data_IF_458446018691
#
_entry.id   IF_458446018691
#
_cell.length_a   1.000
_cell.length_b   1.000
_cell.length_c   1.000
_cell.angle_alpha   90.00
_cell.angle_beta   90.00
_cell.angle_gamma   90.00
#
_symmetry.space_group_name_H-M   'P 1'
#
loop_
_entity.id
_entity.type
_entity.pdbx_description
1 polymer ?
#
# COMPACT_ATOMS: atom_id res chain seq x y z
N UNK A 1 -6.05 24.19 -13.83
CA UNK A 1 -4.88 23.83 -13.42
C UNK A 1 -4.94 22.79 -13.59
N UNK A 2 -4.52 22.25 -13.58
CA UNK A 2 -4.76 21.21 -12.99
C UNK A 2 -4.47 21.10 -12.21
N UNK A 3 -4.66 20.87 -11.53
CA UNK A 3 -3.97 20.95 -9.95
C UNK A 3 -3.09 19.66 -10.01
N UNK A 4 -2.21 20.34 -9.49
CA UNK A 4 -1.18 19.02 -9.20
C UNK A 4 -1.13 18.51 -8.50
N UNK A 5 -1.22 16.72 -8.94
CA UNK A 5 -1.04 15.80 -8.38
C UNK A 5 -0.42 15.67 -7.28
N UNK A 6 -1.40 15.91 -6.15
CA UNK A 6 -0.93 15.22 -4.56
C UNK A 6 0.29 14.15 -4.60
N UNK A 7 0.84 14.40 -4.11
CA UNK A 7 2.32 13.32 -3.81
C UNK A 7 2.25 12.25 -3.24
N UNK A 8 1.92 13.43 -1.72
CA UNK A 8 2.11 12.89 -0.11
C UNK A 8 1.36 12.88 0.75
N UNK A 9 0.66 12.67 1.42
CA UNK A 9 -0.18 13.21 2.64
C UNK A 9 0.23 12.47 3.68
N UNK A 10 0.62 12.98 4.81
CA UNK A 10 1.15 12.56 6.17
C UNK A 10 -0.10 12.33 7.42
N UNK A 11 -0.27 12.03 8.01
CA UNK A 11 -0.75 11.57 9.35
C UNK A 11 -0.75 10.93 10.21
N UNK A 12 -0.91 11.15 11.48
CA UNK A 12 -0.85 10.85 12.84
C UNK A 12 -0.88 8.97 12.86
N UNK A 13 -1.81 8.35 12.34
CA UNK A 13 -2.45 7.56 12.60
C UNK A 13 -2.56 6.77 11.31
N UNK A 14 -2.44 4.93 11.24
CA UNK A 14 -3.14 5.22 9.79
C UNK A 14 -4.40 5.15 9.40
N UNK A 15 -4.54 5.10 8.26
CA UNK A 15 -5.72 5.30 7.85
C UNK A 15 -6.24 4.89 6.91
N UNK A 16 -7.83 4.45 6.75
CA UNK A 16 -7.81 3.19 5.84
C UNK A 16 -8.28 3.75 4.41
N UNK A 17 -8.59 2.53 3.59
CA UNK A 17 -8.72 2.96 2.37
C UNK A 17 -10.35 3.44 2.31
N UNK A 18 -10.47 4.09 1.61
CA UNK A 18 -12.08 5.03 1.90
C UNK A 18 -12.75 4.58 0.42
N UNK A 19 -12.16 4.21 -0.54
CA UNK A 19 -12.91 4.28 -1.70
C UNK A 19 -11.94 3.36 -3.27
N UNK A 20 -12.05 2.96 -4.25
CA UNK A 20 -11.11 2.37 -5.26
C UNK A 20 -12.18 2.37 -6.35
N UNK A 21 -11.83 2.41 -7.39
CA UNK A 21 -11.91 2.29 -8.67
C UNK A 21 -11.31 2.89 -10.04
N UNK A 22 -11.60 2.39 -11.11
CA UNK A 22 -10.63 2.48 -12.16
C UNK A 22 -9.48 3.21 -12.51
N UNK A 23 -8.19 2.49 -11.82
CA UNK A 23 -7.05 3.51 -11.91
C UNK A 23 -7.06 4.33 -10.24
N UNK A 24 -7.71 4.31 -9.55
CA UNK A 24 -7.79 5.27 -8.29
C UNK A 24 -7.75 4.30 -7.08
N UNK A 25 -7.43 5.03 -6.30
CA UNK A 25 -7.61 5.04 -4.33
C UNK A 25 -7.50 6.21 -3.65
N UNK A 26 -8.72 5.99 -2.63
CA UNK A 26 -9.31 7.03 -2.14
C UNK A 26 -8.57 6.97 -0.72
N UNK A 27 -7.66 7.79 -0.19
CA UNK A 27 -7.31 7.98 1.17
C UNK A 27 -7.43 9.21 2.14
N UNK A 28 -7.92 8.95 3.02
CA UNK A 28 -7.74 10.25 3.64
C UNK A 28 -8.79 11.21 3.34
N UNK A 29 -9.59 11.05 2.30
CA UNK A 29 -10.15 11.91 1.35
C UNK A 29 -9.70 12.44 -0.06
N UNK A 30 -8.31 11.96 -0.06
CA UNK A 30 -7.37 12.30 -1.31
C UNK A 30 -7.52 11.14 -2.20
N UNK A 31 -7.04 11.44 -3.72
CA UNK A 31 -7.65 10.61 -4.80
C UNK A 31 -5.97 10.24 -5.06
N UNK A 32 -5.96 9.17 -5.10
CA UNK A 32 -4.24 8.57 -5.77
C UNK A 32 -4.71 7.94 -6.69
N UNK A 33 -3.89 8.83 -8.15
CA UNK A 33 -4.14 7.46 -9.51
C UNK A 33 -2.66 6.84 -9.62
N UNK A 34 -3.17 5.54 -9.97
CA UNK A 34 -2.07 4.45 -10.01
C UNK A 34 -1.53 4.33 -9.26
N UNK A 35 -0.39 3.39 -8.89
CA UNK A 35 0.08 2.91 -7.67
C UNK A 35 0.54 3.04 -6.62
N UNK A 36 0.48 3.16 -5.66
CA UNK A 36 0.43 3.61 -4.16
C UNK A 36 0.79 3.16 -3.34
N UNK A 37 1.38 3.71 -2.58
CA UNK A 37 2.24 2.74 -1.65
C UNK A 37 1.52 3.55 -0.02
N UNK A 38 0.47 3.10 1.02
CA UNK A 38 -0.14 3.23 2.05
C UNK A 38 0.80 2.75 3.24
N UNK A 39 1.13 3.79 4.28
CA UNK A 39 1.88 3.49 5.04
C UNK A 39 1.80 3.33 6.12
N UNK A 40 2.36 3.43 7.63
CA UNK A 40 1.56 4.22 8.51
C UNK A 40 1.21 5.57 9.05
N UNK A 41 1.89 6.28 8.20
CA UNK A 41 2.23 7.54 8.48
C UNK A 41 2.10 8.13 7.61
N UNK A 42 1.82 7.79 6.59
CA UNK A 42 1.64 8.57 4.74
C UNK A 42 1.41 7.47 3.78
N UNK A 43 0.59 8.24 2.72
CA UNK A 43 0.59 7.90 1.71
C UNK A 43 0.98 8.16 0.51
N UNK A 44 1.62 7.49 -0.14
CA UNK A 44 2.27 8.28 -1.82
C UNK A 44 2.36 7.79 -2.65
N UNK A 45 2.90 8.14 -4.02
CA UNK A 45 2.64 7.47 -5.22
C UNK A 45 3.84 6.09 -4.97
N UNK A 46 3.75 5.20 -6.10
CA UNK A 46 4.80 3.87 -5.47
C UNK A 46 5.32 3.64 -7.09
N UNK A 47 6.60 3.62 -7.45
CA UNK A 47 6.72 2.78 -8.50
C UNK A 47 7.15 1.66 -8.13
N UNK A 48 6.43 0.80 -7.65
CA UNK A 48 6.05 -0.63 -8.00
C UNK A 48 7.36 -1.46 -7.59
N UNK A 49 7.20 -2.98 -7.72
CA UNK A 49 8.14 -4.07 -7.14
C UNK A 49 9.40 -3.59 -7.47
N UNK A 50 10.03 -2.77 -8.02
CA UNK A 50 11.53 -2.23 -8.33
C UNK A 50 11.68 -1.28 -7.21
N UNK A 51 11.02 -1.12 -6.23
CA UNK A 51 11.12 0.25 -4.89
C UNK A 51 10.41 -0.82 -4.38
N UNK A 52 11.12 -1.28 -3.42
CA UNK A 52 10.82 -1.31 -1.76
C UNK A 52 11.27 -0.51 -1.06
N UNK A 53 11.56 0.46 -1.36
CA UNK A 53 12.29 1.64 -0.20
C UNK A 53 11.03 2.03 0.63
N UNK A 54 10.01 2.45 -0.09
CA UNK A 54 9.14 2.93 0.89
C UNK A 54 8.32 2.36 2.04
N UNK A 55 8.43 1.20 1.96
CA UNK A 55 8.27 -0.37 3.00
C UNK A 55 9.76 -0.38 3.83
N UNK A 56 10.70 -1.03 3.21
CA UNK A 56 11.87 -0.97 4.02
C UNK A 56 12.27 0.35 4.92
N UNK A 57 12.22 1.67 4.79
CA UNK A 57 11.93 2.57 5.55
C UNK A 57 11.31 2.61 6.58
N UNK A 58 10.63 2.11 6.57
CA UNK A 58 9.39 2.29 7.59
C UNK A 58 9.35 0.82 8.38
N UNK A 59 10.48 0.16 7.95
CA UNK A 59 10.12 -1.56 8.69
C UNK A 59 9.77 -1.69 9.82
N UNK A 60 10.41 -1.00 11.28
CA UNK A 60 9.89 -1.00 12.52
C UNK A 60 8.62 -0.65 12.86
N UNK A 61 8.21 -0.37 11.74
CA UNK A 61 7.00 -0.18 12.17
C UNK A 61 5.74 -0.95 11.53
N UNK A 62 6.28 -1.79 10.87
CA UNK A 62 5.77 -2.60 10.07
C UNK A 62 5.61 -4.29 10.18
N UNK A 63 4.47 -4.66 10.43
CA UNK A 63 4.43 -6.23 10.92
C UNK A 63 4.09 -7.01 9.45
N UNK A 64 3.39 -6.50 8.93
CA UNK A 64 3.45 -6.99 7.37
C UNK A 64 3.00 -5.75 6.07
N UNK A 65 3.08 -6.25 4.85
CA UNK A 65 2.68 -5.49 3.61
C UNK A 65 1.54 -6.50 2.66
N UNK A 66 0.64 -5.76 3.04
CA UNK A 66 -0.35 -6.76 1.45
C UNK A 66 -0.13 -6.17 0.11
N UNK A 67 0.03 -7.35 -0.50
CA UNK A 67 0.36 -6.42 -2.12
C UNK A 67 -0.87 -6.68 -2.74
N UNK A 68 -1.46 -5.62 -3.33
CA UNK A 68 -2.95 -5.88 -4.14
C UNK A 68 -2.28 -5.73 -5.55
N UNK A 69 -2.78 -6.86 -6.20
CA UNK A 69 -1.85 -7.39 -7.12
C UNK A 69 -2.62 -6.19 -8.59
N UNK A 70 -3.60 -5.97 -8.47
CA UNK A 70 -4.94 -5.44 -8.93
C UNK A 70 -5.70 -6.46 -9.39
N UNK A 71 -6.41 -6.74 -10.97
CA UNK A 71 -7.82 -7.33 -10.67
C UNK A 71 -7.08 -8.61 -10.23
N UNK A 72 -6.46 -9.45 -10.61
CA UNK A 72 -5.45 -10.53 -10.65
C UNK A 72 -5.02 -10.65 -9.74
N UNK A 73 -4.68 -12.21 -9.08
CA UNK A 73 -3.30 -12.29 -8.57
C UNK A 73 -2.38 -12.84 -9.67
N UNK A 74 -0.78 -12.50 -9.61
CA UNK A 74 -0.07 -12.91 -10.22
C UNK A 74 1.14 -13.32 -10.02
N UNK A 75 2.61 -13.55 -10.14
CA UNK A 75 3.34 -13.76 -9.38
C UNK A 75 4.28 -12.79 -9.01
N UNK A 76 4.63 -12.68 -7.35
CA UNK A 76 5.14 -11.51 -7.11
C UNK A 76 6.77 -11.41 -7.69
N UNK A 77 7.66 -10.72 -8.08
CA UNK A 77 8.93 -10.56 -8.06
C UNK A 77 9.54 -11.03 -6.40
N UNK A 78 10.41 -12.30 -6.81
CA UNK A 78 10.90 -12.55 -5.48
C UNK A 78 11.84 -11.58 -4.92
N UNK A 79 12.68 -11.02 -5.57
CA UNK A 79 13.24 -9.76 -5.20
C UNK A 79 12.86 -8.49 -4.27
N UNK A 80 11.59 -8.12 -4.51
CA UNK A 80 10.31 -7.60 -3.68
C UNK A 80 10.23 -8.16 -2.41
N UNK A 81 9.97 -9.76 -2.62
CA UNK A 81 9.38 -10.09 -1.67
C UNK A 81 10.48 -10.51 -0.50
N UNK A 82 11.35 -11.19 -0.70
CA UNK A 82 12.88 -11.16 -0.36
C UNK A 82 13.76 -10.15 0.17
N UNK A 83 13.45 -9.02 0.04
CA UNK A 83 13.76 -7.38 0.39
C UNK A 83 12.97 -7.48 1.56
N UNK A 84 12.10 -7.47 1.65
CA UNK A 84 11.03 -6.82 2.45
C UNK A 84 11.16 -8.22 3.45
N UNK A 85 11.05 -9.14 3.51
CA UNK A 85 11.18 -10.51 4.61
C UNK A 85 12.54 -10.38 5.23
N UNK A 86 14.03 -9.66 4.52
CA UNK A 86 14.58 -9.58 5.30
C UNK A 86 14.56 -8.60 6.01
N UNK A 87 13.87 -7.63 5.90
CA UNK A 87 13.46 -6.45 6.84
C UNK A 87 12.56 -6.60 8.09
N UNK A 88 12.24 -7.95 7.96
CA UNK A 88 11.39 -8.58 9.36
C UNK A 88 9.82 -7.93 8.62
N UNK A 89 9.80 -8.00 7.55
CA UNK A 89 8.27 -7.92 7.17
C UNK A 89 7.68 -9.15 6.13
N UNK A 90 6.35 -9.49 6.80
CA UNK A 90 5.71 -10.12 5.90
C UNK A 90 5.16 -9.46 5.01
N UNK A 91 4.76 -10.61 4.06
CA UNK A 91 4.57 -10.12 2.59
C UNK A 91 3.18 -11.18 1.92
N UNK A 92 2.13 -10.85 1.74
CA UNK A 92 1.00 -11.63 1.14
C UNK A 92 0.44 -10.40 0.16
N UNK A 93 -0.18 -11.65 -0.50
CA UNK A 93 -0.69 -10.99 -2.54
C UNK A 93 -1.92 -11.60 -1.99
N UNK A 94 -2.60 -10.53 -3.22
CA UNK A 94 -4.26 -10.96 -3.08
C UNK A 94 -4.46 -9.87 -4.42
N UNK A 95 -6.06 -9.66 -4.69
CA UNK A 95 -6.50 -8.75 -5.46
C UNK A 95 -6.52 -7.65 -5.16
N UNK A 96 -6.24 -6.09 -5.32
CA UNK A 96 -6.30 -5.03 -4.85
C UNK A 96 -7.68 -4.61 -4.00
N UNK A 97 -8.80 -5.42 -4.53
CA UNK A 97 -9.59 -5.09 -3.87
C UNK A 97 -9.95 -5.75 -2.13
N UNK A 98 -9.37 -6.83 -2.72
CA UNK A 98 -9.30 -7.27 -1.24
C UNK A 98 -8.76 -7.30 -0.29
N UNK A 99 -7.29 -6.67 -1.00
CA UNK A 99 -5.98 -5.92 -0.40
C UNK A 99 -6.87 -5.25 0.48
N UNK A 100 -7.15 -3.76 0.04
CA UNK A 100 -8.14 -3.21 0.29
C UNK A 100 -8.79 -3.50 1.65
N UNK A 101 -9.81 -4.46 1.55
CA UNK A 101 -10.84 -4.86 2.70
C UNK A 101 -9.90 -5.18 3.95
N UNK A 102 -9.06 -6.02 3.56
CA UNK A 102 -8.26 -6.97 4.70
C UNK A 102 -6.93 -6.02 5.02
N UNK A 103 -6.94 -5.10 4.61
CA UNK A 103 -5.79 -3.37 5.23
C UNK A 103 -6.82 -3.03 6.58
N UNK A 104 -8.12 -2.54 5.89
CA UNK A 104 -8.93 -1.86 6.49
C UNK A 104 -9.01 -2.56 8.15
N UNK A 105 -9.62 -3.84 8.00
CA UNK A 105 -9.82 -5.18 8.84
C UNK A 105 -8.47 -4.78 9.92
N UNK A 106 -7.39 -4.74 9.22
CA UNK A 106 -6.02 -5.30 10.03
C UNK A 106 -6.12 -3.90 10.85
N UNK A 107 -6.13 -3.03 10.37
CA UNK A 107 -6.11 -1.41 10.37
C UNK A 107 -6.92 -1.34 12.08
N UNK A 108 -8.19 -1.92 11.66
CA UNK A 108 -8.79 -1.63 12.85
C UNK A 108 -8.86 -2.25 14.16
N UNK A 109 -8.31 -3.27 13.28
CA UNK A 109 -7.52 -3.86 15.16
C UNK A 109 -6.31 -3.75 15.73
N UNK A 110 -5.51 -2.88 15.33
CA UNK A 110 -4.65 -2.23 15.66
C UNK A 110 -3.34 -2.29 15.13
N UNK A 111 -2.90 -3.57 13.83
CA UNK A 111 -2.33 -4.16 13.31
C UNK A 111 -1.47 -3.38 12.79
N UNK A 112 -0.17 -3.36 12.21
CA UNK A 112 1.05 -2.64 12.05
C UNK A 112 0.97 -2.94 10.69
N UNK A 113 0.27 -2.10 9.50
CA UNK A 113 0.19 -3.24 8.39
C UNK A 113 0.29 -1.46 7.18
N UNK A 114 1.28 -2.29 6.30
CA UNK A 114 1.15 -1.18 5.10
C UNK A 114 0.32 -2.05 3.88
N UNK A 115 0.52 -1.29 2.74
CA UNK A 115 -0.25 -1.91 1.55
C UNK A 115 0.22 -1.16 0.17
N UNK A 116 0.62 -2.30 -0.50
CA UNK A 116 1.21 -1.58 -1.65
C UNK A 116 0.34 -2.34 -2.67
N UNK A 117 -0.27 -0.99 -3.56
CA UNK A 117 -1.07 -1.39 -4.74
C UNK A 117 -1.41 -1.33 -6.13
N UNK A 118 -1.29 -2.31 -6.79
CA UNK A 118 -1.52 -1.80 -8.54
C UNK A 118 -2.67 -1.86 -8.60
N UNK A 119 -2.96 -0.80 -9.22
CA UNK A 119 -4.48 0.01 -9.76
C UNK A 119 -5.54 -0.99 -10.14
N UNK A 120 -6.32 -1.01 -10.75
CA UNK A 120 -7.68 -1.83 -11.29
C UNK A 120 -7.67 -1.37 -12.90
#
# INVERSE_FOLDING_TARGET
MHKMQLNEISFDNGRPVDGYGPNFFRIAGEVFEGKIALLPHSCKPWLGFDDPAPFVNVAKDLDVVLVGMGKNIAHLPVGFRSTLEQAGIGVEIMNSPTACRTYNVLLSEGRRVGLALLPL
#
